data_IF_738074703084
#
_entry.id   IF_738074703084
#
_cell.length_a   1.000
_cell.length_b   1.000
_cell.length_c   1.000
_cell.angle_alpha   90.00
_cell.angle_beta   90.00
_cell.angle_gamma   90.00
#
_symmetry.space_group_name_H-M   'P 1'
#
loop_
_entity.id
_entity.type
_entity.pdbx_description
1 polymer ?
#
# COMPACT_ATOMS: atom_id res chain seq x y z
N UNK A 1 30.92 19.21 -10.80
CA UNK A 1 31.58 18.20 -10.22
C UNK A 1 30.75 16.68 -9.77
N UNK A 2 31.09 15.71 -10.18
CA UNK A 2 30.86 13.97 -9.89
C UNK A 2 29.26 13.99 -10.70
N UNK A 3 29.39 13.67 -11.42
CA UNK A 3 28.31 12.77 -12.13
C UNK A 3 28.40 11.05 -11.77
N UNK A 4 27.82 10.16 -11.40
CA UNK A 4 27.77 8.59 -11.49
C UNK A 4 28.63 7.93 -10.46
N UNK A 5 27.90 7.31 -8.95
CA UNK A 5 28.56 6.09 -8.93
C UNK A 5 27.37 6.21 -7.74
N UNK A 6 26.47 5.52 -8.27
CA UNK A 6 24.81 5.24 -7.62
C UNK A 6 24.38 3.44 -7.96
N UNK A 7 24.60 3.61 -9.05
CA UNK A 7 23.76 1.90 -9.36
C UNK A 7 24.26 0.78 -9.16
N UNK A 8 25.26 1.08 -8.81
CA UNK A 8 25.48 -0.32 -8.00
C UNK A 8 25.11 -0.86 -6.39
N UNK A 9 23.94 -0.85 -6.82
CA UNK A 9 22.81 -2.07 -5.64
C UNK A 9 23.27 -3.13 -5.41
N UNK A 10 23.56 -3.93 -5.09
CA UNK A 10 23.46 -5.40 -5.21
C UNK A 10 21.90 -5.90 -5.25
N UNK A 11 21.80 -6.71 -5.78
CA UNK A 11 20.18 -7.30 -6.44
C UNK A 11 19.57 -7.74 -5.17
N UNK A 12 20.80 -8.25 -3.97
CA UNK A 12 19.98 -8.92 -2.64
C UNK A 12 19.28 -7.80 -2.23
N UNK A 13 20.30 -6.44 -1.75
CA UNK A 13 19.77 -5.19 -1.13
C UNK A 13 18.13 -4.43 -2.15
N UNK A 14 18.46 -4.83 -3.50
CA UNK A 14 17.16 -4.37 -3.92
C UNK A 14 16.11 -5.25 -3.57
N UNK A 15 16.15 -6.42 -3.60
CA UNK A 15 14.84 -7.49 -3.47
C UNK A 15 14.74 -7.27 -1.99
N UNK A 16 15.46 -6.73 -1.18
CA UNK A 16 15.21 -7.08 0.37
C UNK A 16 14.88 -5.91 1.15
N UNK A 17 15.52 -5.06 1.00
CA UNK A 17 15.40 -3.46 1.49
C UNK A 17 14.18 -3.18 1.10
N UNK A 18 13.44 -1.96 2.25
CA UNK A 18 12.20 -1.57 1.87
C UNK A 18 12.58 -0.44 0.98
N UNK A 19 11.09 -0.08 0.20
CA UNK A 19 11.55 1.14 -0.60
C UNK A 19 11.64 2.79 -0.06
N UNK A 20 11.68 2.78 1.00
CA UNK A 20 12.06 4.13 1.62
C UNK A 20 13.59 4.38 1.98
N UNK A 21 14.07 2.79 2.01
CA UNK A 21 15.48 3.10 2.31
C UNK A 21 16.59 3.23 0.91
N UNK A 22 15.76 2.67 -0.26
CA UNK A 22 16.64 3.16 -1.41
C UNK A 22 15.95 4.22 -2.15
N UNK A 23 14.67 4.72 -2.23
CA UNK A 23 14.75 5.72 -2.28
C UNK A 23 15.24 7.52 -1.70
N UNK A 24 15.01 6.94 -0.16
CA UNK A 24 16.34 8.39 0.42
C UNK A 24 17.54 8.17 -0.20
N UNK A 25 18.12 7.41 -0.94
CA UNK A 25 19.55 7.20 -1.24
C UNK A 25 19.44 7.40 -2.49
N UNK A 26 18.74 7.53 -3.58
CA UNK A 26 18.21 7.63 -5.13
C UNK A 26 16.70 7.98 -5.71
N UNK A 27 17.04 9.81 -6.19
CA UNK A 27 16.33 10.66 -6.45
C UNK A 27 15.87 9.96 -7.91
N UNK A 28 16.16 8.55 -8.57
CA UNK A 28 16.11 7.72 -9.79
C UNK A 28 14.92 6.92 -9.38
N UNK A 29 15.74 6.55 -7.99
CA UNK A 29 14.30 5.19 -7.61
C UNK A 29 13.25 4.89 -8.46
N UNK A 30 11.93 5.67 -8.36
CA UNK A 30 11.24 5.12 -9.06
C UNK A 30 10.90 4.87 -10.32
N UNK A 31 12.04 5.82 -11.40
CA UNK A 31 12.24 5.51 -12.67
C UNK A 31 12.37 4.33 -12.44
N UNK A 32 13.25 3.96 -11.68
CA UNK A 32 13.89 2.46 -12.26
C UNK A 32 13.15 1.32 -11.55
N UNK A 33 12.47 1.74 -10.58
CA UNK A 33 11.51 0.78 -10.11
C UNK A 33 10.13 0.34 -10.93
N UNK A 34 9.57 1.99 -10.90
CA UNK A 34 8.14 1.54 -12.17
C UNK A 34 8.45 1.47 -13.78
N UNK A 35 9.73 1.60 -14.02
CA UNK A 35 10.57 1.39 -15.42
C UNK A 35 9.89 -0.33 -15.62
N UNK A 36 11.00 -0.83 -14.44
CA UNK A 36 11.28 -2.22 -14.58
C UNK A 36 9.15 -2.94 -14.39
N UNK A 37 8.50 -2.61 -14.03
CA UNK A 37 7.40 -3.02 -13.32
C UNK A 37 6.92 -2.36 -14.62
N UNK A 38 6.74 -1.50 -15.82
CA UNK A 38 6.53 -1.24 -17.06
C UNK A 38 6.78 -2.24 -17.95
N UNK A 39 8.17 -2.44 -17.92
CA UNK A 39 8.60 -3.23 -18.97
C UNK A 39 8.06 -5.06 -18.43
N UNK A 40 7.97 -5.49 -17.67
CA UNK A 40 7.65 -6.67 -16.77
C UNK A 40 6.54 -6.92 -17.53
N UNK A 41 5.50 -5.89 -16.98
CA UNK A 41 4.29 -6.09 -17.54
C UNK A 41 3.63 -5.66 -18.90
N UNK A 42 4.42 -5.22 -19.74
CA UNK A 42 4.26 -5.52 -21.06
C UNK A 42 5.03 -6.39 -21.55
N UNK A 43 5.97 -6.93 -21.32
CA UNK A 43 7.04 -8.33 -21.52
C UNK A 43 5.57 -9.77 -20.86
N UNK A 44 4.88 -9.74 -19.87
CA UNK A 44 3.62 -10.64 -19.63
C UNK A 44 2.48 -10.17 -20.83
N UNK A 45 2.04 -9.04 -21.28
CA UNK A 45 0.74 -9.05 -21.55
C UNK A 45 1.07 -9.45 -23.35
N UNK A 46 2.46 -9.31 -23.45
CA UNK A 46 2.78 -9.65 -25.26
C UNK A 46 3.15 -10.97 -25.44
N UNK A 47 3.52 -11.72 -23.89
CA UNK A 47 3.43 -13.17 -24.31
C UNK A 47 2.57 -14.00 -24.19
N UNK A 48 1.03 -13.14 -23.46
CA UNK A 48 -0.08 -13.96 -23.08
C UNK A 48 -0.94 -13.52 -24.42
N UNK A 49 -1.10 -12.61 -24.69
CA UNK A 49 -1.57 -12.06 -26.37
C UNK A 49 -0.50 -13.09 -27.66
N UNK A 50 1.23 -13.56 -27.60
CA UNK A 50 1.59 -14.04 -28.33
C UNK A 50 0.95 -15.39 -27.85
N UNK A 51 0.60 -16.16 -27.38
CA UNK A 51 0.66 -17.68 -26.69
C UNK A 51 -0.58 -18.29 -26.73
N UNK A 52 -1.74 -16.96 -26.44
CA UNK A 52 -2.75 -17.50 -26.76
C UNK A 52 -3.06 -17.99 -25.09
N UNK A 53 -2.37 -17.91 -24.02
CA UNK A 53 -2.29 -18.46 -22.32
C UNK A 53 -3.80 -17.71 -21.73
N UNK A 54 -5.06 -17.85 -21.84
CA UNK A 54 -5.77 -16.89 -21.20
C UNK A 54 -7.42 -16.84 -22.12
N UNK A 55 -8.30 -16.87 -20.94
CA UNK A 55 -8.62 -16.57 -19.74
C UNK A 55 -8.16 -18.09 -18.98
N UNK A 56 -7.67 -18.05 -17.87
CA UNK A 56 -7.63 -18.87 -17.24
C UNK A 56 -8.41 -19.83 -16.39
N UNK A 57 -9.60 -18.88 -16.88
CA UNK A 57 -11.08 -18.93 -16.11
C UNK A 57 -12.23 -19.24 -16.74
N UNK A 58 -12.59 -20.30 -17.27
CA UNK A 58 -13.74 -20.22 -17.50
C UNK A 58 -15.16 -19.72 -16.89
N UNK A 59 -15.82 -18.67 -17.72
CA UNK A 59 -16.53 -17.81 -16.05
C UNK A 59 -17.95 -18.57 -16.36
N UNK A 60 -17.83 -18.42 -14.89
CA UNK A 60 -19.58 -19.20 -14.97
C UNK A 60 -20.34 -18.20 -14.03
N UNK A 61 -21.83 -18.01 -14.21
CA UNK A 61 -22.81 -16.59 -12.88
C UNK A 61 -22.72 -17.25 -11.98
N UNK A 62 -22.60 -18.41 -11.45
CA UNK A 62 -22.67 -18.90 -9.90
C UNK A 62 -21.51 -18.17 -8.95
N UNK A 63 -20.61 -18.30 -9.93
CA UNK A 63 -18.77 -17.57 -9.38
C UNK A 63 -19.30 -16.34 -8.26
N UNK A 64 -20.32 -15.40 -9.38
CA UNK A 64 -20.98 -14.33 -8.12
C UNK A 64 -21.26 -14.54 -6.64
N UNK A 65 -21.17 -15.91 -6.34
CA UNK A 65 -21.66 -16.06 -5.05
C UNK A 65 -20.02 -15.99 -4.35
N UNK A 66 -18.87 -15.97 -5.12
CA UNK A 66 -17.14 -15.95 -4.14
C UNK A 66 -16.67 -14.46 -3.88
N UNK A 67 -17.84 -13.61 -4.99
CA UNK A 67 -17.76 -11.99 -4.44
C UNK A 67 -17.14 -11.85 -3.21
N UNK A 68 -17.92 -11.96 -1.93
CA UNK A 68 -17.35 -11.83 -1.07
C UNK A 68 -16.08 -12.81 -0.41
N UNK A 69 -15.71 -13.80 -0.90
CA UNK A 69 -14.27 -14.05 -0.68
C UNK A 69 -13.21 -13.41 -1.69
N UNK A 70 -13.64 -13.15 -2.38
CA UNK A 70 -12.73 -12.27 -3.15
C UNK A 70 -12.63 -10.80 -2.77
N UNK A 71 -12.85 -10.44 -2.27
CA UNK A 71 -13.43 -8.92 -1.28
C UNK A 71 -12.65 -9.08 -0.08
N UNK A 72 -12.51 -10.34 0.63
CA UNK A 72 -12.19 -10.48 1.52
C UNK A 72 -10.72 -11.02 0.96
N UNK A 73 -10.29 -11.81 0.62
CA UNK A 73 -8.71 -11.89 0.04
C UNK A 73 -7.88 -10.64 -0.08
N UNK A 74 -8.86 -9.21 -1.21
CA UNK A 74 -8.18 -8.28 -1.37
C UNK A 74 -7.90 -7.17 -0.10
N UNK A 75 -8.95 -7.18 0.88
CA UNK A 75 -8.61 -6.23 2.10
C UNK A 75 -7.54 -7.37 2.76
N UNK A 76 -7.57 -8.39 3.24
CA UNK A 76 -6.48 -9.36 3.74
C UNK A 76 -4.75 -9.24 2.82
N UNK A 77 -4.81 -8.66 1.46
CA UNK A 77 -4.12 -8.14 0.63
C UNK A 77 -2.73 -7.02 1.40
N UNK A 78 -4.04 -5.86 1.69
CA UNK A 78 -4.01 -4.68 1.83
C UNK A 78 -3.43 -4.39 3.62
N UNK A 79 -3.81 -5.62 4.28
CA UNK A 79 -3.48 -5.57 4.83
C UNK A 79 -1.95 -6.10 5.06
N UNK A 80 -1.48 -7.28 4.53
CA UNK A 80 -0.51 -7.84 4.55
C UNK A 80 0.52 -6.65 3.73
N UNK A 81 0.52 -6.04 2.50
CA UNK A 81 1.09 -4.68 2.61
C UNK A 81 1.02 -3.54 3.51
N UNK A 82 0.70 -3.43 4.36
CA UNK A 82 0.29 -2.14 5.40
C UNK A 82 1.47 -2.95 6.41
N UNK A 83 1.20 -4.49 7.13
CA UNK A 83 2.73 -5.06 7.35
C UNK A 83 3.64 -5.41 6.88
N UNK A 84 4.05 -5.33 5.46
CA UNK A 84 5.03 -5.26 4.80
C UNK A 84 5.83 -4.05 5.36
N UNK A 85 5.21 -3.06 5.06
CA UNK A 85 5.60 -1.67 5.43
C UNK A 85 6.74 -1.63 6.79
N UNK A 86 6.05 -2.08 8.15
CA UNK A 86 7.10 -2.45 9.16
C UNK A 86 8.03 -3.24 9.44
N UNK A 87 7.89 -4.32 7.99
CA UNK A 87 9.34 -5.37 8.39
C UNK A 87 8.32 -6.59 8.88
N UNK A 88 7.38 -6.33 9.47
CA UNK A 88 6.52 -7.39 10.50
C UNK A 88 6.54 -9.01 9.79
N UNK A 89 7.04 -9.39 8.48
CA UNK A 89 7.31 -11.01 8.04
C UNK A 89 9.03 -10.65 8.35
N UNK A 90 9.13 -11.90 8.40
CA UNK A 90 10.79 -12.78 7.62
C UNK A 90 11.37 -11.33 6.43
N UNK A 91 12.37 -10.76 7.58
CA UNK A 91 13.33 -10.02 6.33
C UNK A 91 13.21 -10.58 4.88
N UNK A 92 13.89 -11.57 4.60
CA UNK A 92 14.07 -12.18 3.40
C UNK A 92 12.66 -12.19 2.15
N UNK A 93 11.55 -11.93 3.20
CA UNK A 93 10.21 -12.24 2.14
C UNK A 93 9.39 -11.56 2.51
N UNK A 94 9.53 -10.48 3.39
CA UNK A 94 8.71 -9.33 3.68
C UNK A 94 8.61 -8.33 2.23
N UNK A 95 10.09 -8.01 1.54
CA UNK A 95 9.70 -7.37 0.70
C UNK A 95 9.07 -7.77 -0.45
N UNK A 96 9.27 -8.94 -1.06
CA UNK A 96 8.82 -10.05 -1.93
C UNK A 96 6.87 -10.55 -1.44
N UNK A 97 6.38 -10.39 -0.24
CA UNK A 97 4.75 -10.28 -0.15
C UNK A 97 4.68 -9.13 0.04
N UNK A 98 5.38 -7.56 0.25
CA UNK A 98 4.35 -6.59 -0.15
C UNK A 98 4.52 -6.18 -1.95
N UNK A 99 5.12 -6.24 -2.64
CA UNK A 99 5.13 -6.40 -4.12
C UNK A 99 4.38 -7.23 -4.90
N UNK A 100 4.15 -8.83 -4.01
CA UNK A 100 3.41 -9.73 -5.01
C UNK A 100 1.90 -8.88 -4.71
N UNK A 101 1.20 -8.78 -3.40
CA UNK A 101 0.03 -8.01 -2.57
C UNK A 101 -0.23 -6.90 -3.27
N UNK A 102 1.28 -5.95 -3.17
CA UNK A 102 0.85 -4.97 -4.14
C UNK A 102 -0.20 -5.07 -5.61
N UNK A 103 0.43 -5.79 -6.36
CA UNK A 103 0.26 -6.13 -7.79
C UNK A 103 -0.85 -6.79 -7.55
N UNK A 104 -1.41 -7.44 -6.98
CA UNK A 104 -2.99 -8.59 -6.82
C UNK A 104 -3.98 -7.36 -6.18
N UNK A 105 -3.67 -6.26 -5.72
CA UNK A 105 -4.36 -4.88 -5.41
C UNK A 105 -4.06 -3.44 -5.74
N UNK A 106 -3.58 -3.58 -7.23
CA UNK A 106 -2.91 -2.66 -8.11
C UNK A 106 -2.84 -1.64 -7.57
N UNK A 107 -1.76 -1.41 -6.39
CA UNK A 107 -1.15 -0.95 -6.26
C UNK A 107 0.03 -0.85 -5.77
N UNK A 108 1.15 -0.16 -5.90
CA UNK A 108 2.67 -0.06 -6.02
C UNK A 108 3.16 0.16 -4.51
N UNK A 109 3.88 -1.23 -4.07
CA UNK A 109 4.30 -1.38 -2.91
C UNK A 109 5.17 -0.28 -2.13
N UNK A 110 5.65 0.38 -3.49
CA UNK A 110 6.82 1.18 -2.99
C UNK A 110 5.96 2.57 -2.24
N UNK A 111 5.22 2.77 -3.44
CA UNK A 111 4.33 3.90 -3.20
C UNK A 111 3.88 3.89 -1.88
N UNK A 112 3.30 3.21 -2.00
CA UNK A 112 2.19 2.57 -0.13
C UNK A 112 3.39 2.50 1.29
N UNK A 113 4.45 2.32 0.94
CA UNK A 113 5.48 2.07 2.03
C UNK A 113 5.91 3.26 2.19
N UNK A 114 6.37 4.11 1.37
CA UNK A 114 6.96 5.63 1.81
C UNK A 114 5.58 6.32 1.71
N UNK A 115 4.84 6.20 1.61
CA UNK A 115 4.09 7.12 2.03
C UNK A 115 3.62 6.84 3.56
N UNK A 116 2.78 5.59 4.04
CA UNK A 116 2.53 4.92 5.05
C UNK A 116 3.74 5.64 6.17
N UNK A 117 5.28 5.93 5.84
CA UNK A 117 6.22 5.99 6.68
C UNK A 117 6.27 7.56 6.74
N UNK A 118 5.83 8.38 5.98
CA UNK A 118 5.30 9.38 6.22
C UNK A 118 4.21 9.81 6.85
N UNK A 119 3.00 8.93 6.68
CA UNK A 119 1.70 9.21 7.53
C UNK A 119 2.37 8.71 8.98
N UNK A 120 3.24 7.77 9.67
CA UNK A 120 3.41 7.32 11.15
C UNK A 120 4.20 8.47 11.19
N UNK A 121 5.05 9.50 10.70
CA UNK A 121 5.87 10.35 11.37
C UNK A 121 4.76 11.76 10.97
N UNK A 122 4.13 12.15 10.47
CA UNK A 122 3.31 13.57 10.40
C UNK A 122 1.99 13.03 11.16
N UNK A 123 1.68 12.54 11.41
CA UNK A 123 0.42 11.48 11.52
C UNK A 123 -0.96 12.90 12.25
N UNK A 124 -1.82 13.00 11.21
CA UNK A 124 -2.79 14.17 11.62
C UNK A 124 -2.26 15.37 11.26
N UNK A 125 -0.99 15.79 10.75
CA UNK A 125 -1.09 17.02 10.64
C UNK A 125 -1.24 17.56 9.31
N UNK A 126 -2.21 18.40 9.32
CA UNK A 126 -2.93 18.74 7.91
C UNK A 126 -2.30 19.43 6.25
N UNK A 127 -1.07 19.46 6.54
CA UNK A 127 -0.02 19.62 5.36
C UNK A 127 0.52 18.54 5.33
N UNK A 128 1.26 17.55 6.41
CA UNK A 128 2.60 16.81 5.85
C UNK A 128 1.87 15.43 5.70
N UNK A 129 0.57 15.28 6.64
CA UNK A 129 -0.02 13.90 6.51
C UNK A 129 -0.62 13.47 5.12
N UNK A 130 -0.17 12.15 4.46
CA UNK A 130 -0.51 11.83 3.55
C UNK A 130 -1.88 11.81 3.11
N UNK A 131 -2.50 11.44 4.37
CA UNK A 131 -4.10 11.15 4.46
C UNK A 131 -4.36 11.72 6.08
N UNK A 132 -4.31 13.11 6.31
CA UNK A 132 -4.87 13.61 7.61
C UNK A 132 -6.73 13.66 7.64
N UNK A 133 -7.40 12.98 8.87
CA UNK A 133 -8.41 12.60 8.70
C UNK A 133 -9.68 14.24 8.61
N UNK A 134 -10.58 13.84 8.08
CA UNK A 134 -11.69 14.72 7.89
C UNK A 134 -13.02 14.50 8.24
N UNK A 135 -14.08 15.26 8.87
CA UNK A 135 -14.76 14.62 9.78
C UNK A 135 -16.03 13.97 8.80
N UNK A 136 -15.99 14.25 7.27
CA UNK A 136 -17.06 13.43 6.45
C UNK A 136 -15.80 12.46 5.72
N UNK A 137 -16.31 11.07 5.63
CA UNK A 137 -15.66 9.95 4.54
C UNK A 137 -15.58 10.26 2.86
N UNK A 138 -16.83 10.93 2.78
CA UNK A 138 -16.76 10.98 1.14
C UNK A 138 -15.56 12.39 1.18
N UNK A 139 -15.96 13.69 1.88
CA UNK A 139 -14.70 14.59 1.62
C UNK A 139 -12.97 13.86 2.03
N UNK A 140 -12.95 12.92 2.91
CA UNK A 140 -12.13 12.49 3.38
C UNK A 140 -11.53 11.59 1.96
N UNK A 141 -12.04 10.23 1.77
CA UNK A 141 -12.07 9.47 0.93
C UNK A 141 -11.92 10.53 -0.32
N UNK A 142 -11.82 11.23 -1.29
CA UNK A 142 -12.23 12.05 -2.15
C UNK A 142 -11.10 13.14 -2.10
N UNK A 143 -10.59 14.31 -1.37
CA UNK A 143 -9.69 15.07 -1.19
C UNK A 143 -8.28 14.09 -0.50
N UNK A 144 -8.38 13.59 0.18
CA UNK A 144 -7.17 13.20 1.13
C UNK A 144 -6.71 11.81 0.32
N UNK A 145 -7.49 10.51 0.20
CA UNK A 145 -6.91 9.46 -0.20
C UNK A 145 -6.88 9.35 -1.75
N UNK A 146 -7.41 9.83 -2.44
CA UNK A 146 -7.14 9.79 -3.90
C UNK A 146 -6.80 11.11 -4.03
N UNK A 147 -6.33 12.27 -3.76
CA UNK A 147 -5.69 13.94 -4.43
C UNK A 147 -3.52 14.11 -3.53
N UNK A 148 -4.37 13.99 -1.93
CA UNK A 148 -3.28 14.49 -1.36
C UNK A 148 -2.38 13.07 -1.04
N UNK A 149 -2.51 12.02 -1.44
CA UNK A 149 -1.46 11.03 -1.33
C UNK A 149 -0.29 11.42 -2.32
N UNK A 150 -0.43 11.09 -3.58
CA UNK A 150 0.20 11.36 -4.98
C UNK A 150 0.75 12.76 -4.71
N UNK A 151 0.08 13.72 -4.16
CA UNK A 151 0.58 15.35 -3.70
C UNK A 151 1.66 15.10 -2.63
N UNK A 152 1.29 14.56 -1.70
CA UNK A 152 2.77 13.99 -0.53
C UNK A 152 3.68 12.80 -1.11
N UNK A 153 3.47 12.42 -1.56
CA UNK A 153 4.74 11.49 -2.82
C UNK A 153 5.73 12.87 -3.20
N UNK A 154 4.77 13.63 -3.88
CA UNK A 154 5.84 14.95 -4.72
C UNK A 154 6.16 15.64 -3.45
N UNK A 155 5.87 15.77 -2.31
CA UNK A 155 5.80 17.31 -1.43
C UNK A 155 7.86 15.99 -0.55
N UNK A 156 7.26 14.60 -0.75
CA UNK A 156 8.23 13.62 0.23
C UNK A 156 9.83 13.91 -0.58
N UNK A 157 9.65 14.10 -1.91
CA UNK A 157 10.70 14.01 -2.67
C UNK A 157 11.57 15.90 -2.64
N UNK A 158 10.17 16.62 -2.58
CA UNK A 158 11.12 17.84 -2.67
C UNK A 158 11.65 18.11 -0.84
N UNK A 159 11.15 17.67 -0.25
CA UNK A 159 11.45 17.60 1.51
C UNK A 159 12.92 16.79 1.46
N UNK A 160 13.04 15.27 0.13
CA UNK A 160 14.43 14.72 0.53
C UNK A 160 15.49 15.07 -0.07
N UNK A 161 15.17 15.61 -1.47
CA UNK A 161 16.30 16.13 -2.60
C UNK A 161 16.37 17.66 -3.12
N UNK A 162 15.61 18.51 -2.24
CA UNK A 162 15.24 20.09 -2.42
C UNK A 162 14.12 20.37 -3.29
N UNK A 163 13.61 21.50 -2.92
CA UNK A 163 12.31 22.01 -4.06
C UNK A 163 12.91 23.14 -5.18
N UNK A 164 13.38 22.40 -6.30
CA UNK A 164 13.86 22.94 -7.38
C UNK A 164 12.93 23.11 -8.50
N UNK A 165 13.19 23.87 -9.40
CA UNK A 165 12.17 23.47 -10.79
C UNK A 165 12.02 22.17 -11.51
N UNK A 166 13.61 21.39 -11.60
CA UNK A 166 14.12 20.57 -11.94
C UNK A 166 13.13 19.30 -11.85
N UNK A 167 13.63 19.60 -10.25
CA UNK A 167 13.13 18.29 -9.30
C UNK A 167 11.43 18.34 -9.54
N UNK A 168 10.55 19.37 -8.74
CA UNK A 168 9.19 19.45 -10.03
C UNK A 168 8.63 18.81 -11.03
N UNK A 169 9.67 19.08 -12.30
CA UNK A 169 9.11 18.69 -13.59
C UNK A 169 9.64 17.06 -13.46
N UNK A 170 10.74 16.78 -13.06
CA UNK A 170 10.90 15.51 -12.71
C UNK A 170 9.29 14.77 -11.79
N UNK A 171 9.67 15.03 -10.66
CA UNK A 171 8.28 14.41 -10.42
C UNK A 171 7.08 14.52 -10.84
N UNK A 172 6.27 15.61 -11.86
CA UNK A 172 5.77 15.24 -13.03
C UNK A 172 5.40 14.06 -13.74
N UNK A 173 6.91 13.93 -14.40
CA UNK A 173 7.11 12.83 -14.92
C UNK A 173 7.35 11.73 -14.41
N UNK A 174 7.44 11.33 -13.37
CA UNK A 174 7.35 10.36 -11.86
C UNK A 174 5.79 10.14 -12.36
N UNK A 175 5.23 10.71 -11.67
CA UNK A 175 3.66 10.67 -11.69
C UNK A 175 2.88 10.23 -12.88
N UNK A 176 3.47 10.51 -13.95
CA UNK A 176 3.13 10.11 -15.23
C UNK A 176 3.39 8.78 -15.51
N UNK A 177 4.77 8.29 -15.38
CA UNK A 177 5.03 6.89 -15.34
C UNK A 177 4.22 5.87 -14.74
N UNK A 178 4.71 6.43 -13.35
CA UNK A 178 3.80 5.75 -12.01
C UNK A 178 2.35 5.26 -12.46
N UNK A 179 1.48 6.29 -12.91
CA UNK A 179 0.18 5.57 -13.46
C UNK A 179 0.60 5.10 -14.84
N UNK A 180 1.05 5.09 -15.56
CA UNK A 180 1.53 4.12 -16.97
C UNK A 180 1.27 3.07 -16.53
N UNK A 181 2.35 2.74 -15.63
CA UNK A 181 2.27 0.90 -15.37
C UNK A 181 1.26 0.67 -14.94
N UNK A 182 0.27 1.24 -14.33
CA UNK A 182 -1.00 0.80 -14.12
C UNK A 182 -1.86 -0.07 -15.29
N UNK A 183 -1.38 0.42 -16.67
CA UNK A 183 -2.08 0.28 -17.59
C UNK A 183 -2.06 -1.05 -18.33
N UNK A 184 -0.59 -1.58 -18.46
CA UNK A 184 -0.89 -2.80 -18.52
C UNK A 184 -0.58 -3.85 -17.41
N UNK A 185 -0.57 -3.02 -16.50
CA UNK A 185 -1.08 -4.26 -14.92
C UNK A 185 -2.62 -4.56 -15.14
N UNK A 186 -3.15 -3.22 -15.60
CA UNK A 186 -4.95 -3.97 -15.73
C UNK A 186 -5.57 -4.59 -16.98
N UNK A 187 -4.64 -4.39 -18.18
CA UNK A 187 -4.75 -5.35 -19.12
C UNK A 187 -4.08 -6.71 -19.15
N UNK A 188 -3.10 -7.22 -18.15
CA UNK A 188 -2.74 -8.83 -17.80
C UNK A 188 -4.11 -9.07 -17.01
N UNK A 189 -4.74 -8.73 -16.15
CA UNK A 189 -5.29 -9.10 -15.09
C UNK A 189 -6.61 -9.48 -16.10
N UNK A 190 -6.83 -8.04 -16.79
CA UNK A 190 -8.31 -8.68 -17.76
C UNK A 190 -8.22 -9.76 -18.93
N UNK A 191 -6.76 -10.16 -19.22
CA UNK A 191 -6.39 -11.22 -20.42
C UNK A 191 -6.20 -12.76 -19.82
N UNK A 192 -5.90 -12.36 -18.39
CA UNK A 192 -5.71 -13.62 -17.60
C UNK A 192 -7.18 -14.10 -16.67
N UNK A 193 -7.71 -12.97 -16.33
CA UNK A 193 -8.77 -13.58 -15.84
C UNK A 193 -10.15 -13.71 -16.89
N UNK A 194 -10.00 -12.97 -18.30
CA UNK A 194 -11.65 -12.59 -18.83
C UNK A 194 -12.38 -11.42 -18.41
N UNK A 195 -12.88 -11.31 -19.75
CA UNK A 195 -13.94 -9.97 -19.32
C UNK A 195 -14.73 -9.81 -17.81
N UNK A 196 -15.34 -11.18 -17.60
CA UNK A 196 -16.56 -11.43 -17.28
C UNK A 196 -16.17 -11.41 -15.49
N UNK A 197 -14.72 -12.25 -15.06
CA UNK A 197 -14.47 -12.62 -14.09
C UNK A 197 -13.68 -11.01 -13.44
N UNK A 198 -12.90 -9.83 -14.43
CA UNK A 198 -12.43 -9.17 -13.98
C UNK A 198 -13.17 -7.72 -13.72
N UNK A 199 -14.54 -7.89 -14.39
CA UNK A 199 -15.56 -7.04 -13.83
C UNK A 199 -16.19 -6.89 -13.00
N UNK A 200 -16.43 -8.66 -12.87
CA UNK A 200 -18.01 -8.85 -11.98
C UNK A 200 -16.87 -9.52 -10.13
N UNK A 201 -15.89 -9.91 -10.16
CA UNK A 201 -15.46 -9.94 -9.23
C UNK A 201 -14.17 -8.99 -8.62
N UNK A 202 -13.27 -9.08 -10.14
CA UNK A 202 -11.61 -8.51 -9.61
C UNK A 202 -11.79 -7.13 -9.29
N UNK A 203 -12.74 -6.41 -10.24
CA UNK A 203 -13.05 -4.60 -10.13
C UNK A 203 -13.68 -4.43 -9.06
N UNK A 204 -14.83 -5.15 -8.56
CA UNK A 204 -15.77 -4.51 -7.55
C UNK A 204 -15.06 -4.90 -6.18
N UNK A 205 -14.09 -6.16 -6.13
CA UNK A 205 -13.33 -6.73 -4.97
C UNK A 205 -12.11 -5.37 -4.65
N UNK A 206 -11.94 -5.17 -5.62
CA UNK A 206 -10.48 -3.57 -5.83
C UNK A 206 -11.40 -2.53 -5.46
N UNK A 207 -12.29 -2.09 -5.64
CA UNK A 207 -13.10 -1.21 -5.30
C UNK A 207 -13.05 -1.07 -3.52
N UNK A 208 -13.78 -2.46 -3.27
CA UNK A 208 -14.65 -2.36 -1.58
C UNK A 208 -13.03 -2.38 -0.80
N UNK A 209 -12.01 -2.94 -1.51
CA UNK A 209 -10.99 -3.33 -0.46
C UNK A 209 -9.96 -1.58 -0.38
N UNK A 210 -9.95 -0.66 -1.40
CA UNK A 210 -9.71 0.53 -1.85
C UNK A 210 -10.63 1.60 -0.65
N UNK A 211 -11.62 1.45 -0.69
CA UNK A 211 -12.82 1.59 -0.18
C UNK A 211 -12.24 1.43 1.81
N UNK A 212 -12.80 0.15 1.83
CA UNK A 212 -12.14 -0.53 3.08
C UNK A 212 -10.74 0.60 3.71
N UNK A 213 -9.58 0.68 3.29
CA UNK A 213 -8.53 0.87 3.26
C UNK A 213 -8.52 2.39 3.53
N UNK A 214 -9.35 3.47 2.94
CA UNK A 214 -9.65 4.51 3.64
C UNK A 214 -10.99 4.88 4.83
N UNK A 215 -12.01 3.84 4.83
CA UNK A 215 -12.76 3.52 5.83
C UNK A 215 -11.64 3.14 7.38
N UNK A 216 -11.29 2.42 7.49
CA UNK A 216 -10.18 2.06 8.46
C UNK A 216 -9.02 3.37 9.07
N UNK A 217 -9.16 3.66 8.20
CA UNK A 217 -7.95 5.36 8.11
C UNK A 217 -8.24 6.21 9.06
N UNK A 218 -10.02 6.46 8.25
CA UNK A 218 -10.73 7.37 9.06
C UNK A 218 -11.62 6.99 10.41
N UNK A 219 -12.07 5.70 9.90
CA UNK A 219 -12.18 5.47 11.50
C UNK A 219 -11.48 5.44 12.84
N UNK A 220 -10.40 4.63 12.67
CA UNK A 220 -9.54 4.58 13.56
C UNK A 220 -8.51 5.85 14.12
N UNK A 221 -9.03 6.88 13.42
CA UNK A 221 -8.13 8.52 13.36
C UNK A 221 -9.14 9.14 13.87
N UNK A 222 -10.81 8.51 14.95
CA UNK A 222 -11.70 9.19 15.59
C UNK A 222 -12.26 10.67 14.89
N UNK A 223 -12.38 10.22 13.68
CA UNK A 223 -13.08 11.09 12.64
C UNK A 223 -14.75 11.63 13.13
N UNK A 224 -14.80 11.05 14.16
CA UNK A 224 -16.40 10.94 15.17
C UNK A 224 -15.81 12.35 15.75
N UNK A 225 -14.67 12.75 15.86
CA UNK A 225 -14.12 13.36 17.36
C UNK A 225 -14.97 15.00 17.46
N UNK A 226 -16.15 14.83 18.49
CA UNK A 226 -17.00 16.49 18.16
C UNK A 226 -15.90 17.76 18.07
N UNK A 227 -14.43 17.50 18.80
CA UNK A 227 -13.57 18.50 19.13
C UNK A 227 -12.63 18.43 18.11
N UNK A 228 -12.71 17.95 16.86
CA UNK A 228 -11.81 17.37 15.85
C UNK A 228 -10.23 16.34 16.57
N UNK A 229 -10.29 16.52 17.50
CA UNK A 229 -9.23 15.52 17.80
C UNK A 229 -9.54 14.14 16.99
N UNK A 230 -8.64 13.84 16.14
CA UNK A 230 -8.48 13.01 15.22
C UNK A 230 -7.17 11.80 15.36
N UNK A 231 -6.55 12.30 16.75
CA UNK A 231 -5.71 11.18 17.02
C UNK A 231 -5.69 9.33 16.49
N UNK A 232 -4.89 8.45 16.53
CA UNK A 232 -5.41 7.19 16.54
C UNK A 232 -5.83 6.86 17.73
N UNK A 233 -7.21 6.08 17.27
CA UNK A 233 -7.91 5.13 18.41
C UNK A 233 -7.68 3.93 18.33
N UNK A 234 -8.10 2.72 19.22
CA UNK A 234 -8.46 1.59 19.06
C UNK A 234 -10.09 1.13 19.25
N UNK A 235 -10.25 0.26 18.38
CA UNK A 235 -11.58 -0.13 18.19
C UNK A 235 -11.90 -1.60 18.13
N UNK A 236 -12.12 -2.02 18.93
CA UNK A 236 -12.87 -3.16 19.57
C UNK A 236 -14.35 -3.59 20.12
N UNK A 237 -15.16 -2.86 19.58
CA UNK A 237 -16.27 -3.34 19.32
C UNK A 237 -17.46 -3.28 18.23
N UNK A 238 -18.25 -4.05 18.15
CA UNK A 238 -19.88 -4.76 16.79
C UNK A 238 -18.48 -5.37 15.88
N UNK A 239 -18.44 -4.33 14.56
CA UNK A 239 -18.10 -4.90 13.74
C UNK A 239 -16.20 -5.08 13.78
N UNK A 240 -16.04 -4.22 14.66
CA UNK A 240 -14.33 -4.09 14.38
C UNK A 240 -13.89 -5.07 15.31
N UNK A 241 -14.83 -5.63 16.83
CA UNK A 241 -14.17 -6.42 17.38
C UNK A 241 -14.25 -7.70 16.12
N UNK A 242 -15.38 -7.90 15.05
CA UNK A 242 -15.06 -9.21 14.27
C UNK A 242 -13.66 -8.58 13.29
N UNK A 243 -13.59 -7.38 12.90
CA UNK A 243 -12.21 -6.95 11.90
C UNK A 243 -11.27 -7.27 12.51
N UNK A 244 -10.86 -7.14 13.48
CA UNK A 244 -9.61 -7.45 14.64
C UNK A 244 -8.97 -8.94 14.78
N UNK A 245 -10.00 -9.70 14.74
CA UNK A 245 -10.24 -11.37 14.27
C UNK A 245 -9.44 -11.67 13.04
N UNK A 246 -10.27 -11.47 12.41
CA UNK A 246 -10.11 -11.85 10.58
C UNK A 246 -9.18 -11.19 9.78
N UNK A 247 -8.81 -9.87 10.12
CA UNK A 247 -7.54 -8.85 9.70
C UNK A 247 -6.58 -8.48 10.68
N UNK A 248 -5.98 -9.34 11.92
CA UNK A 248 -5.17 -9.34 12.63
C UNK A 248 -4.91 -8.04 13.08
N UNK A 249 -6.12 -7.25 13.82
CA UNK A 249 -6.12 -6.57 14.83
C UNK A 249 -6.00 -5.06 14.18
N UNK A 250 -6.40 -4.97 12.55
CA UNK A 250 -6.42 -4.10 11.99
C UNK A 250 -7.22 -2.76 12.56
N UNK A 251 -8.09 -2.42 13.26
CA UNK A 251 -8.96 -1.35 13.93
C UNK A 251 -8.09 -1.14 15.31
N UNK A 252 -7.30 -1.86 15.75
CA UNK A 252 -5.90 -1.49 17.16
C UNK A 252 -5.21 -0.37 16.25
N UNK A 253 -5.39 0.46 15.78
CA UNK A 253 -4.65 1.40 15.07
C UNK A 253 -3.85 2.33 16.21
N UNK A 254 -4.37 2.78 17.11
CA UNK A 254 -3.13 3.51 18.44
C UNK A 254 -2.16 2.71 19.01
N UNK A 255 -2.33 1.19 18.73
CA UNK A 255 -1.56 -0.02 19.18
C UNK A 255 -0.52 0.22 18.16
N UNK A 256 -0.52 -0.42 16.52
CA UNK A 256 0.20 0.18 15.45
C UNK A 256 0.76 1.41 15.49
N UNK A 257 0.27 2.87 15.46
CA UNK A 257 1.00 3.53 15.57
C UNK A 257 2.18 3.72 17.13
N UNK A 258 2.18 3.06 17.92
CA UNK A 258 2.30 3.17 19.57
C UNK A 258 3.45 2.30 19.06
N UNK A 259 3.20 0.81 18.51
CA UNK A 259 4.62 -0.11 18.06
C UNK A 259 4.18 -0.91 16.88
N UNK A 260 4.45 -0.27 15.77
CA UNK A 260 3.90 -0.91 13.82
C UNK A 260 4.94 -2.06 14.22
N UNK A 261 6.03 -2.19 14.71
CA UNK A 261 6.41 -3.90 14.26
C UNK A 261 6.32 -4.72 15.26
N UNK A 262 4.59 -4.78 15.28
CA UNK A 262 4.01 -5.84 15.63
C UNK A 262 3.03 -5.80 14.96
N UNK A 263 2.95 -7.47 14.32
CA UNK A 263 2.09 -7.82 13.47
C UNK A 263 0.41 -7.73 13.27
N UNK A 264 0.15 -8.44 14.63
CA UNK A 264 -1.18 -8.00 15.29
C UNK A 264 -1.46 -6.84 16.42
N UNK A 265 -1.84 -5.69 15.82
CA UNK A 265 -1.83 -4.86 17.08
C UNK A 265 -2.73 -5.25 18.14
N UNK A 266 -3.26 -6.04 18.58
CA UNK A 266 -4.23 -6.45 19.43
C UNK A 266 -3.53 -7.36 20.58
N UNK A 267 -2.84 -7.61 20.07
CA UNK A 267 -1.94 -8.83 20.92
C UNK A 267 -0.44 -7.94 20.97
N UNK A 268 -0.25 -6.23 21.26
CA UNK A 268 0.82 -5.58 21.91
C UNK A 268 1.15 -6.38 23.28
N UNK A 269 0.41 -6.11 24.11
CA UNK A 269 0.94 -6.29 25.51
C UNK A 269 1.13 -7.79 25.74
N UNK A 270 0.87 -9.13 25.05
CA UNK A 270 1.50 -10.51 24.91
C UNK A 270 2.31 -10.26 24.27
N UNK A 271 2.89 -9.35 23.21
CA UNK A 271 4.14 -9.71 22.60
C UNK A 271 5.18 -8.56 23.36
N UNK A 272 4.91 -7.70 23.78
CA UNK A 272 5.52 -6.56 25.19
C UNK A 272 6.20 -7.40 26.25
N UNK A 273 4.89 -8.28 26.90
CA UNK A 273 5.28 -8.82 27.86
C UNK A 273 6.42 -10.11 27.63
N UNK A 274 6.17 -10.78 26.53
CA UNK A 274 7.31 -11.81 25.90
C UNK A 274 8.70 -11.64 25.71
N UNK A 275 8.71 -10.23 25.23
CA UNK A 275 9.88 -9.93 24.67
C UNK A 275 10.93 -9.30 25.84
N UNK A 276 10.00 -8.79 27.21
CA UNK A 276 10.58 -8.75 28.38
C UNK A 276 11.46 -9.71 29.49
N UNK A 277 10.39 -10.58 29.18
CA UNK A 277 10.36 -11.77 29.67
C UNK A 277 11.84 -12.48 29.07
N UNK A 278 12.40 -12.36 27.72
CA UNK A 278 13.51 -12.97 27.12
C UNK A 278 14.43 -12.13 27.57
N UNK A 279 14.65 -11.15 27.89
CA UNK A 279 15.74 -9.92 28.04
C UNK A 279 15.92 -10.31 29.36
N UNK A 280 15.17 -10.72 30.77
CA UNK A 280 14.96 -10.95 31.76
C UNK A 280 16.02 -12.35 32.26
N UNK A 281 16.16 -13.09 31.01
CA UNK A 281 17.06 -14.53 31.04
C UNK A 281 18.40 -14.15 30.44
#
# INVERSE_FOLDING_TARGET
MTAHTGIATNLSTWLTAQPSVQYRRNPWFYFLYDGAYLLAFLALDAWILATGQGPLVQWQWWYLALLPVVIYVHILLNVFIHNCCHGNFPRAINRLIGEIAGVLVITRYASWEIIHQRHHRYSDDPERDPHHVMPNFWRFLARTMLVNVEKQLQNQAYDQFGDTPEMRRREQLRSVLSFSVMIPLNLAFWLLLGPEAFVFLFLPAQAVGWVHVAHFNWATHNAHSPTGDYKPVNLDHGLYWLGNRIWFGLYMHANHHKRANIFNPAKMDEVLARRAAARAQ
#
